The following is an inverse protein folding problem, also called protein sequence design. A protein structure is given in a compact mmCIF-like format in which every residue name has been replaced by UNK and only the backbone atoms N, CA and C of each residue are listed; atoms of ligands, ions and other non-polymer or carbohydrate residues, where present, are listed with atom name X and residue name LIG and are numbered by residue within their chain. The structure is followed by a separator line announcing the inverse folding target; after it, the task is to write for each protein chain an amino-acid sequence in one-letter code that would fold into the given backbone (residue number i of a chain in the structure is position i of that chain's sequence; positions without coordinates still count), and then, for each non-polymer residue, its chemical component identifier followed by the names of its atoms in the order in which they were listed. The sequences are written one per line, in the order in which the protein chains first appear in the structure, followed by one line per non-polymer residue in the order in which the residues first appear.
data_IF_389773123932
#
_entry.id   IF_389773123932
#
_cell.length_a   1.000
_cell.length_b   1.000
_cell.length_c   1.000
_cell.angle_alpha   90.00
_cell.angle_beta   90.00
_cell.angle_gamma   90.00
#
_symmetry.space_group_name_H-M   'P 1'
#
loop_
_entity.id
_entity.type
_entity.pdbx_description
1 polymer ?
#
# COMPACT_ATOMS: atom_id res chain seq x y z
N UNK A 1 -6.98 -23.46 -4.84
CA UNK A 1 -5.08 -23.70 -5.26
C UNK A 1 -4.30 -22.56 -5.65
N UNK A 2 -3.67 -22.47 -4.96
CA UNK A 2 -2.75 -21.24 -4.99
C UNK A 2 -1.33 -22.17 -6.20
N UNK A 3 -0.75 -21.64 -7.18
CA UNK A 3 0.79 -21.88 -7.86
C UNK A 3 1.82 -20.56 -7.40
N UNK A 4 2.84 -20.92 -7.83
CA UNK A 4 3.57 -19.83 -7.72
C UNK A 4 4.84 -20.76 -8.75
N UNK A 5 4.89 -19.57 -9.66
CA UNK A 5 6.08 -19.31 -10.71
C UNK A 5 7.10 -17.73 -10.62
N UNK A 6 8.54 -18.89 -10.60
CA UNK A 6 9.65 -17.87 -10.60
C UNK A 6 10.07 -17.91 -12.20
N UNK A 7 9.70 -16.35 -12.74
CA UNK A 7 9.91 -16.25 -13.83
C UNK A 7 11.29 -15.05 -14.03
N UNK A 8 12.12 -15.54 -14.35
CA UNK A 8 13.38 -14.90 -13.91
C UNK A 8 14.07 -14.38 -12.89
N UNK A 9 14.54 -13.31 -12.65
CA UNK A 9 15.25 -13.34 -11.21
C UNK A 9 14.20 -12.08 -11.06
N UNK A 10 13.31 -11.19 -11.24
CA UNK A 10 13.00 -10.60 -10.15
C UNK A 10 11.50 -10.86 -10.53
N UNK A 11 10.73 -11.36 -11.25
CA UNK A 11 8.70 -11.76 -11.61
C UNK A 11 8.64 -12.82 -11.05
N UNK A 12 7.41 -12.72 -10.30
CA UNK A 12 6.81 -13.60 -9.75
C UNK A 12 5.57 -14.06 -10.01
N UNK A 13 5.20 -15.23 -10.56
CA UNK A 13 3.92 -14.98 -11.53
C UNK A 13 3.19 -15.96 -10.03
N UNK A 14 1.87 -15.64 -10.00
CA UNK A 14 0.98 -16.39 -8.77
C UNK A 14 -0.28 -16.56 -9.29
N UNK A 15 -0.92 -18.04 -9.13
CA UNK A 15 -2.12 -18.02 -9.83
C UNK A 15 -2.94 -18.32 -8.74
N UNK A 16 -4.23 -18.20 -8.42
CA UNK A 16 -5.05 -18.43 -8.04
C UNK A 16 -6.18 -19.21 -8.10
N UNK A 17 -6.03 -20.21 -8.11
CA UNK A 17 -7.82 -20.90 -8.47
C UNK A 17 -9.13 -20.88 -7.47
N UNK A 18 -9.09 -20.06 -6.65
CA UNK A 18 -10.34 -19.93 -5.59
C UNK A 18 -11.26 -18.92 -5.77
N UNK A 19 -11.43 -18.35 -7.21
CA UNK A 19 -12.09 -17.26 -7.49
C UNK A 19 -13.45 -17.63 -7.97
N UNK A 20 -13.97 -16.90 -8.12
CA UNK A 20 -15.79 -16.83 -8.78
C UNK A 20 -15.94 -17.11 -10.32
N UNK A 21 -16.56 -18.41 -10.64
CA UNK A 21 -16.85 -18.55 -11.66
C UNK A 21 -16.63 -17.71 -12.89
N UNK A 22 -16.30 -17.59 -13.92
CA UNK A 22 -16.25 -16.75 -15.26
C UNK A 22 -15.83 -15.27 -14.96
N UNK A 23 -14.89 -14.84 -13.70
CA UNK A 23 -14.66 -13.45 -13.69
C UNK A 23 -13.16 -13.79 -13.33
N UNK A 24 -12.19 -13.25 -13.74
CA UNK A 24 -10.99 -12.87 -14.37
C UNK A 24 -10.41 -11.64 -13.45
N UNK A 25 -9.02 -11.89 -12.47
CA UNK A 25 -8.45 -10.78 -11.91
C UNK A 25 -7.00 -10.67 -12.37
N UNK A 26 -6.49 -9.60 -11.94
CA UNK A 26 -5.05 -9.67 -12.34
C UNK A 26 -4.49 -8.31 -11.60
N UNK A 27 -3.53 -8.44 -10.65
CA UNK A 27 -2.72 -7.22 -10.10
C UNK A 27 -1.14 -7.88 -10.22
N UNK A 28 -0.65 -6.72 -10.84
CA UNK A 28 0.80 -6.82 -11.20
C UNK A 28 1.43 -5.00 -9.90
N UNK A 29 2.20 -6.20 -8.95
CA UNK A 29 2.80 -5.42 -7.84
C UNK A 29 4.35 -5.20 -8.22
N UNK A 30 4.36 -4.15 -8.09
CA UNK A 30 6.10 -3.29 -8.08
C UNK A 30 6.55 -2.85 -7.13
N UNK A 31 7.90 -3.97 -6.00
CA UNK A 31 8.35 -3.02 -5.21
C UNK A 31 9.24 -2.00 -4.95
N UNK A 32 8.31 -0.82 -5.80
CA UNK A 32 8.94 0.55 -6.10
C UNK A 32 7.78 1.21 -6.15
N UNK A 33 7.76 2.64 -5.70
CA UNK A 33 7.19 3.66 -4.97
C UNK A 33 7.51 4.94 -4.83
N UNK A 34 7.10 5.68 -4.01
CA UNK A 34 7.16 7.09 -3.91
C UNK A 34 8.33 7.33 -3.01
N UNK A 35 8.56 5.85 -1.94
CA UNK A 35 10.20 6.24 -1.10
C UNK A 35 11.08 6.45 -2.01
N UNK A 36 11.07 6.27 -3.82
CA UNK A 36 12.20 5.58 -4.25
C UNK A 36 12.77 7.33 -5.01
N UNK A 37 11.68 7.73 -5.06
CA UNK A 37 11.59 9.35 -5.49
C UNK A 37 12.67 10.41 -4.73
N UNK A 38 13.11 9.74 -3.92
CA UNK A 38 14.18 10.35 -2.93
C UNK A 38 15.55 10.33 -4.10
N UNK A 39 15.60 9.62 -4.91
CA UNK A 39 16.90 9.68 -5.77
C UNK A 39 16.32 10.28 -7.15
N UNK A 40 14.99 11.80 -7.10
CA UNK A 40 14.44 11.59 -8.08
C UNK A 40 13.79 13.01 -7.23
N UNK A 41 12.78 13.92 -8.65
CA UNK A 41 11.87 14.61 -8.03
C UNK A 41 10.66 13.83 -7.62
N UNK A 42 10.28 14.06 -6.17
CA UNK A 42 9.17 13.88 -5.65
C UNK A 42 8.26 13.98 -6.96
N UNK A 43 7.13 13.06 -7.12
CA UNK A 43 6.13 12.66 -8.02
C UNK A 43 6.93 12.30 -9.46
N UNK A 44 7.70 11.81 -9.53
CA UNK A 44 8.07 11.18 -10.74
C UNK A 44 7.47 9.38 -10.86
N UNK A 45 7.62 8.36 -9.74
CA UNK A 45 6.61 7.47 -9.17
C UNK A 45 5.65 7.42 -9.50
N UNK A 46 4.83 8.45 -9.37
CA UNK A 46 3.09 8.52 -9.79
C UNK A 46 3.33 9.06 -11.20
N UNK A 47 4.09 9.68 -11.44
CA UNK A 47 3.46 10.24 -13.13
C UNK A 47 3.92 9.24 -13.95
N UNK A 48 4.57 8.36 -13.70
CA UNK A 48 5.63 6.93 -14.49
C UNK A 48 4.77 6.22 -14.50
N UNK A 49 3.56 6.09 -13.22
CA UNK A 49 2.21 4.98 -13.01
C UNK A 49 1.20 5.17 -14.03
N UNK A 50 0.82 6.79 -14.09
CA UNK A 50 0.12 7.42 -14.91
C UNK A 50 0.44 7.08 -16.52
N UNK A 51 1.61 7.68 -16.63
CA UNK A 51 1.98 6.84 -18.80
C UNK A 51 1.79 5.49 -18.47
N UNK A 52 1.96 4.62 -17.78
CA UNK A 52 2.41 3.58 -17.99
C UNK A 52 0.47 3.22 -17.81
N UNK A 53 -0.32 3.42 -16.84
CA UNK A 53 -1.50 2.97 -16.86
C UNK A 53 -2.68 3.39 -17.89
N UNK A 54 -2.23 4.33 -18.81
CA UNK A 54 -2.74 4.41 -20.47
C UNK A 54 -2.18 3.18 -21.11
N UNK A 55 -1.25 2.70 -20.66
CA UNK A 55 -0.78 1.36 -21.71
C UNK A 55 -2.20 0.48 -21.44
N UNK A 56 -2.51 0.29 -20.34
CA UNK A 56 -3.49 -0.51 -20.01
C UNK A 56 -5.05 -0.78 -20.40
N UNK A 57 -5.39 0.30 -20.31
CA UNK A 57 -6.80 0.93 -21.01
C UNK A 57 -6.93 0.34 -22.45
N UNK A 58 -7.33 -0.55 -22.53
CA UNK A 58 -8.35 -0.96 -23.73
C UNK A 58 -9.49 0.18 -24.02
N UNK A 59 -9.28 0.98 -24.19
CA UNK A 59 -10.17 2.71 -24.61
C UNK A 59 -11.28 2.20 -24.76
N UNK A 60 -11.78 0.82 -25.41
CA UNK A 60 -12.87 0.97 -25.84
C UNK A 60 -13.63 -0.84 -25.75
N UNK A 61 -13.12 -1.20 -24.45
CA UNK A 61 -13.91 -2.88 -24.29
C UNK A 61 -14.39 -2.29 -22.71
N UNK A 62 -15.45 -1.98 -21.98
CA UNK A 62 -16.68 -1.65 -21.42
C UNK A 62 -16.47 -2.84 -20.74
N UNK A 63 -16.25 -4.15 -21.23
CA UNK A 63 -16.15 -5.38 -19.94
C UNK A 63 -14.57 -5.24 -19.27
N UNK A 64 -13.78 -4.39 -19.64
CA UNK A 64 -12.77 -4.73 -19.22
C UNK A 64 -12.25 -3.61 -17.80
N UNK A 65 -12.40 -3.49 -17.36
CA UNK A 65 -11.95 -2.99 -16.06
C UNK A 65 -10.77 -3.01 -15.16
N UNK A 66 -9.99 -1.60 -15.38
CA UNK A 66 -8.28 -1.75 -15.24
C UNK A 66 -8.25 -0.35 -14.66
N UNK A 67 -6.77 -0.22 -13.70
CA UNK A 67 -6.60 0.95 -12.10
C UNK A 67 -5.84 0.54 -12.24
N UNK A 68 -4.94 1.45 -12.00
CA UNK A 68 -3.43 1.45 -10.91
C UNK A 68 -3.60 2.68 -9.70
N UNK A 69 -2.21 2.11 -8.97
CA UNK A 69 -2.06 3.21 -7.55
C UNK A 69 -0.37 3.00 -7.25
N UNK A 70 -0.51 4.55 -7.01
CA UNK A 70 1.04 4.21 -6.68
C UNK A 70 1.15 4.60 -4.82
N UNK A 71 1.67 3.82 -4.18
CA UNK A 71 1.88 3.85 -2.42
C UNK A 71 3.57 3.94 -2.45
N UNK A 72 4.21 4.39 -1.15
CA UNK A 72 5.00 4.71 -0.54
C UNK A 72 6.20 3.73 -1.14
N UNK A 73 5.67 2.38 -1.16
CA UNK A 73 6.81 1.29 -1.35
C UNK A 73 6.61 0.72 -2.35
N UNK A 74 5.50 0.69 -3.35
CA UNK A 74 5.20 -0.40 -4.20
C UNK A 74 3.86 0.39 -5.32
N UNK A 75 3.98 -0.06 -6.00
CA UNK A 75 3.12 0.46 -7.75
C UNK A 75 2.34 -0.53 -7.82
N UNK A 76 0.80 -0.36 -8.09
CA UNK A 76 0.19 -1.40 -8.56
C UNK A 76 -0.55 -1.25 -9.56
N UNK A 77 -0.73 -2.09 -10.60
CA UNK A 77 -1.64 -2.38 -11.62
C UNK A 77 -2.64 -3.40 -11.66
N UNK A 78 -3.80 -2.96 -11.60
CA UNK A 78 -4.58 -4.02 -11.29
C UNK A 78 -6.00 -3.99 -12.53
N UNK A 79 -6.84 -4.90 -12.91
CA UNK A 79 -8.07 -5.17 -13.20
C UNK A 79 -8.87 -6.77 -13.72
N UNK A 80 -9.61 -6.14 -13.35
CA UNK A 80 -11.00 -7.18 -13.76
C UNK A 80 -11.88 -7.36 -15.34
N UNK A 81 -11.80 -9.01 -15.47
CA UNK A 81 -13.15 -9.06 -17.29
C UNK A 81 -13.41 -10.05 -16.60
N UNK A 82 -14.64 -10.24 -17.52
CA UNK A 82 -15.32 -11.72 -17.90
C UNK A 82 -14.16 -12.81 -18.50
N UNK A 83 -14.76 -13.85 -18.68
CA UNK A 83 -14.08 -14.75 -19.45
C UNK A 83 -13.37 -14.46 -21.13
N UNK A 84 -14.30 -14.33 -21.62
CA UNK A 84 -14.58 -13.67 -22.96
C UNK A 84 -13.07 -12.96 -23.56
N UNK A 85 -12.83 -11.76 -22.59
CA UNK A 85 -12.09 -11.11 -22.70
C UNK A 85 -10.56 -11.17 -21.92
N UNK A 86 -10.64 -12.22 -21.19
CA UNK A 86 -9.40 -12.19 -20.09
C UNK A 86 -7.95 -12.72 -20.90
N UNK A 87 -7.78 -12.53 -21.79
CA UNK A 87 -6.58 -13.26 -23.25
C UNK A 87 -6.56 -11.22 -23.23
N UNK A 88 -7.14 -10.90 -24.02
CA UNK A 88 -7.00 -8.98 -23.87
C UNK A 88 -6.45 -8.42 -22.40
N UNK A 89 -7.24 -8.68 -21.48
CA UNK A 89 -6.37 -7.89 -20.38
C UNK A 89 -5.14 -9.05 -20.08
N UNK A 90 -5.02 -10.15 -19.88
CA UNK A 90 -3.81 -10.84 -20.01
C UNK A 90 -2.81 -9.96 -21.15
N UNK A 91 -3.09 -9.64 -22.10
CA UNK A 91 -2.34 -8.90 -22.84
C UNK A 91 -1.88 -7.55 -22.94
N UNK A 92 -3.05 -6.67 -22.27
CA UNK A 92 -2.44 -5.64 -22.00
C UNK A 92 -1.20 -5.63 -20.52
N UNK A 93 -1.49 -6.08 -19.78
CA UNK A 93 -0.48 -6.11 -18.70
C UNK A 93 0.54 -7.07 -19.12
N UNK A 94 0.67 -7.94 -19.88
CA UNK A 94 1.95 -8.11 -20.82
C UNK A 94 2.78 -7.04 -21.10
N UNK A 95 2.18 -6.36 -21.85
CA UNK A 95 2.59 -5.35 -23.01
C UNK A 95 2.97 -3.90 -21.98
N UNK A 96 2.51 -3.94 -20.69
CA UNK A 96 2.64 -2.52 -20.07
C UNK A 96 3.83 -1.42 -20.25
N UNK A 97 5.17 -2.12 -20.06
CA UNK A 97 6.07 -1.72 -20.77
C UNK A 97 6.36 -1.42 -22.26
N UNK A 98 6.13 -2.26 -22.72
CA UNK A 98 6.40 -2.09 -24.28
C UNK A 98 5.59 -1.32 -25.00
N UNK A 99 4.20 -0.98 -24.40
CA UNK A 99 3.85 -0.40 -25.25
C UNK A 99 3.79 1.43 -24.63
N UNK A 100 4.66 1.32 -23.30
CA UNK A 100 5.15 3.16 -22.97
C UNK A 100 4.87 4.08 -24.27
N UNK A 101 4.41 5.10 -24.34
CA UNK A 101 4.78 5.64 -25.14
C UNK A 101 4.83 7.13 -24.06
N UNK A 102 6.17 7.32 -24.10
CA UNK A 102 6.59 8.92 -23.52
C UNK A 102 6.41 9.96 -24.23
N UNK A 103 5.51 10.59 -24.66
CA UNK A 103 5.83 11.95 -25.73
C UNK A 103 5.42 13.07 -24.48
N UNK A 104 5.79 14.33 -25.14
CA UNK A 104 5.63 15.24 -23.98
C UNK A 104 4.40 16.02 -23.88
N UNK A 105 3.12 15.72 -24.66
CA UNK A 105 1.97 16.17 -24.98
C UNK A 105 0.96 15.53 -23.92
N UNK A 106 1.30 14.22 -23.77
CA UNK A 106 0.75 13.44 -22.72
C UNK A 106 1.58 13.11 -21.33
N UNK A 107 2.58 13.70 -21.45
CA UNK A 107 3.70 13.59 -19.97
C UNK A 107 2.77 15.18 -19.41
N UNK A 108 2.97 16.45 -20.18
CA UNK A 108 2.34 17.69 -19.77
C UNK A 108 0.89 17.75 -19.21
N UNK A 109 -0.11 16.84 -19.89
CA UNK A 109 -1.39 16.60 -19.81
C UNK A 109 -1.34 15.54 -18.42
N UNK A 110 -0.49 14.44 -17.99
CA UNK A 110 -1.03 13.62 -16.94
C UNK A 110 -0.20 14.75 -15.37
N UNK A 111 0.77 15.60 -16.02
CA UNK A 111 1.19 16.22 -14.74
C UNK A 111 0.14 17.64 -14.74
N UNK A 112 -0.83 18.33 -15.22
CA UNK A 112 -1.84 18.77 -14.89
C UNK A 112 -2.73 17.79 -13.81
N UNK A 113 -3.51 16.63 -14.51
CA UNK A 113 -3.93 15.92 -14.08
C UNK A 113 -3.89 15.86 -12.78
N UNK A 114 -2.61 15.20 -12.37
CA UNK A 114 -1.62 14.86 -11.35
C UNK A 114 -1.89 16.29 -9.88
N UNK A 115 -1.56 17.24 -10.62
CA UNK A 115 -1.22 18.51 -9.64
C UNK A 115 -2.57 19.67 -9.89
N UNK A 116 -3.52 19.27 -10.38
CA UNK A 116 -4.66 19.77 -10.26
C UNK A 116 -6.08 19.23 -9.79
N UNK A 117 -6.37 18.03 -10.46
CA UNK A 117 -7.56 17.41 -10.25
C UNK A 117 -7.27 16.59 -9.01
N UNK A 118 -6.32 15.54 -8.48
CA UNK A 118 -6.08 14.63 -8.12
C UNK A 118 -5.63 15.28 -6.61
N UNK A 119 -4.68 16.05 -6.75
CA UNK A 119 -4.37 16.64 -5.76
C UNK A 119 -5.05 17.95 -4.71
N UNK A 120 -6.03 18.21 -5.87
CA UNK A 120 -7.08 18.75 -5.06
C UNK A 120 -8.26 18.09 -4.20
N UNK A 121 -8.51 16.87 -5.02
CA UNK A 121 -9.34 15.86 -4.38
C UNK A 121 -8.94 15.36 -2.77
N UNK A 122 -7.37 15.29 -3.20
CA UNK A 122 -6.81 14.66 -1.94
C UNK A 122 -6.62 15.23 -0.86
N UNK A 123 -6.44 16.95 -1.08
CA UNK A 123 -6.48 18.39 -0.14
C UNK A 123 -7.78 18.64 0.55
N UNK A 124 -8.67 17.70 0.01
CA UNK A 124 -9.85 18.13 0.74
C UNK A 124 -10.44 17.20 1.64
N UNK A 125 -9.59 15.79 1.85
CA UNK A 125 -9.50 14.52 2.63
C UNK A 125 -8.37 14.59 4.11
N UNK A 126 -9.13 15.55 5.09
CA UNK A 126 -8.57 15.74 5.91
C UNK A 126 -7.64 14.34 6.78
N UNK A 127 -8.11 13.65 6.48
CA UNK A 127 -7.45 12.28 7.79
C UNK A 127 -6.45 12.26 6.75
N UNK A 128 -6.35 12.31 5.06
CA UNK A 128 -5.34 11.21 4.36
C UNK A 128 -4.17 12.91 4.73
N UNK A 129 -4.43 13.83 4.36
CA UNK A 129 -3.49 14.92 4.91
C UNK A 129 -2.99 14.81 6.56
N UNK A 130 -3.34 14.41 7.34
CA UNK A 130 -2.75 14.31 8.79
C UNK A 130 -2.11 12.70 8.73
N UNK A 131 -2.60 11.92 7.71
CA UNK A 131 -1.74 10.87 7.91
C UNK A 131 -0.08 11.06 6.62
N UNK A 132 -0.03 12.02 6.41
CA UNK A 132 1.51 12.56 5.25
C UNK A 132 1.56 12.73 6.05
N UNK A 133 0.99 14.41 7.04
CA UNK A 133 2.14 14.49 8.27
C UNK A 133 2.64 13.45 9.12
N UNK A 134 1.54 12.94 9.49
CA UNK A 134 2.09 11.58 10.18
C UNK A 134 3.38 11.05 10.07
N UNK A 135 3.33 10.41 9.41
CA UNK A 135 4.73 9.68 8.03
C UNK A 135 5.79 10.80 8.15
N UNK A 136 5.46 12.19 7.79
CA UNK A 136 6.53 12.92 7.41
C UNK A 136 6.86 13.33 8.58
N UNK A 137 6.29 13.44 9.78
CA UNK A 137 7.14 13.35 11.41
C UNK A 137 7.62 12.05 12.19
N UNK A 138 7.17 10.96 11.72
CA UNK A 138 7.86 9.69 11.93
C UNK A 138 8.70 9.18 11.34
N UNK A 139 8.84 9.56 9.82
CA UNK A 139 10.37 9.46 8.85
C UNK A 139 11.34 10.19 9.44
N UNK A 140 12.59 10.09 8.78
CA UNK A 140 13.59 10.64 9.30
C UNK A 140 13.65 11.30 7.24
N UNK A 141 14.24 12.02 7.19
CA UNK A 141 14.67 13.21 5.83
C UNK A 141 15.52 12.18 4.97
N UNK A 142 16.12 11.43 5.76
CA UNK A 142 16.99 10.33 4.74
C UNK A 142 16.53 9.38 3.91
N UNK A 143 15.17 8.99 4.87
CA UNK A 143 14.24 7.81 4.20
C UNK A 143 13.34 7.95 3.42
N UNK A 144 13.04 7.33 2.42
CA UNK A 144 11.99 7.80 1.66
C UNK A 144 11.02 7.65 1.92
N UNK A 145 10.58 6.96 2.82
CA UNK A 145 9.38 6.98 3.99
C UNK A 145 8.77 8.46 4.01
N UNK A 146 10.03 9.34 3.99
CA UNK A 146 9.90 10.90 4.60
C UNK A 146 9.07 11.35 3.07
N UNK A 147 9.28 11.12 1.97
CA UNK A 147 8.48 11.46 0.94
C UNK A 147 7.11 12.04 0.95
N UNK A 148 6.69 13.11 0.83
CA UNK A 148 5.07 13.00 0.69
C UNK A 148 4.48 12.53 -0.38
N UNK A 149 3.33 11.86 -0.64
CA UNK A 149 2.57 11.22 -1.37
C UNK A 149 1.79 12.41 -2.34
N UNK A 150 1.29 13.35 -1.92
CA UNK A 150 0.93 14.73 -2.25
C UNK A 150 2.08 15.35 -2.76
N UNK A 151 1.89 15.72 -4.24
CA UNK A 151 2.16 16.53 -5.04
C UNK A 151 2.25 17.96 -5.09
N UNK A 152 2.63 18.69 -4.36
CA UNK A 152 2.65 20.37 -3.89
C UNK A 152 3.43 21.11 -4.85
N UNK A 153 4.33 20.43 -5.25
CA UNK A 153 5.76 21.12 -5.91
C UNK A 153 5.41 22.07 -7.30
N UNK A 154 6.03 23.10 -7.71
CA UNK A 154 6.36 23.26 -9.03
C UNK A 154 7.72 22.92 -9.79
N UNK A 155 8.53 22.30 -9.00
CA UNK A 155 9.63 21.15 -9.52
C UNK A 155 9.10 19.99 -9.96
N UNK A 156 7.83 19.87 -9.70
CA UNK A 156 7.18 18.53 -10.13
C UNK A 156 6.74 18.88 -11.99
N UNK A 157 6.57 20.18 -12.07
CA UNK A 157 6.25 20.13 -13.61
C UNK A 157 7.53 20.11 -14.26
N UNK A 158 8.96 20.35 -13.47
CA UNK A 158 10.47 19.67 -14.08
C UNK A 158 10.80 18.54 -14.62
N UNK A 159 9.59 17.74 -14.10
CA UNK A 159 10.16 16.37 -14.70
C UNK A 159 9.96 16.06 -16.11
N UNK A 160 11.28 15.72 -16.91
CA UNK A 160 11.43 15.08 -18.43
C UNK A 160 11.00 13.72 -18.53
N UNK A 161 11.22 13.43 -20.12
CA UNK A 161 11.03 11.91 -20.27
C UNK A 161 12.12 11.06 -19.60
N UNK A 162 13.39 11.60 -19.73
CA UNK A 162 14.64 11.06 -19.14
C UNK A 162 14.68 10.62 -17.79
N UNK A 163 13.89 11.65 -17.00
CA UNK A 163 13.59 11.29 -15.46
C UNK A 163 12.80 9.86 -15.68
N UNK A 164 11.63 9.76 -16.70
CA UNK A 164 10.50 8.60 -16.30
C UNK A 164 11.40 7.63 -16.68
N UNK A 165 12.47 7.66 -17.71
CA UNK A 165 13.17 6.57 -18.33
C UNK A 165 13.67 6.24 -17.31
N UNK A 166 14.71 6.91 -16.93
CA UNK A 166 15.40 6.66 -15.56
C UNK A 166 14.73 5.89 -14.41
N UNK A 167 13.86 6.64 -13.90
CA UNK A 167 12.77 5.65 -13.24
C UNK A 167 12.29 4.52 -13.49
N UNK A 168 11.78 4.56 -14.58
CA UNK A 168 11.92 2.94 -15.06
C UNK A 168 13.08 1.80 -15.26
N UNK A 169 13.95 2.57 -15.86
CA UNK A 169 15.16 1.54 -15.83
C UNK A 169 15.75 1.04 -14.33
N UNK A 170 15.98 2.43 -13.48
CA UNK A 170 16.83 2.13 -11.98
C UNK A 170 16.06 1.59 -11.40
N UNK A 171 14.88 1.92 -11.18
CA UNK A 171 13.72 1.33 -10.23
C UNK A 171 13.07 0.44 -10.69
N UNK A 172 11.78 0.43 -11.32
CA UNK A 172 11.24 -0.73 -11.89
C UNK A 172 11.24 -1.42 -12.02
N UNK A 173 12.53 -1.56 -13.58
CA UNK A 173 12.86 -3.02 -13.83
C UNK A 173 13.84 -4.04 -12.38
N UNK A 174 14.56 -3.01 -12.43
CA UNK A 174 15.61 -3.65 -10.83
C UNK A 174 14.49 -4.59 -9.78
N UNK A 175 13.40 -3.76 -9.36
CA UNK A 175 12.22 -4.06 -8.34
C UNK A 175 11.61 -5.72 -8.80
N UNK A 176 11.55 -6.23 -7.46
CA UNK A 176 10.77 -7.39 -7.57
C UNK A 176 9.30 -7.36 -7.64
N UNK A 177 9.02 -8.13 -8.56
CA UNK A 177 7.84 -8.27 -8.99
C UNK A 177 6.81 -9.20 -9.03
N UNK A 178 5.24 -8.80 -8.39
CA UNK A 178 4.13 -9.74 -8.64
C UNK A 178 3.35 -9.73 -9.25
N UNK A 179 3.32 -10.91 -10.60
CA UNK A 179 1.71 -10.87 -11.23
C UNK A 179 0.72 -12.00 -10.64
N UNK A 180 -0.12 -11.61 -10.33
CA UNK A 180 -1.11 -12.35 -8.96
C UNK A 180 -2.60 -12.27 -10.03
N UNK A 181 -3.18 -13.75 -10.64
CA UNK A 181 -3.72 -13.76 -11.36
C UNK A 181 -4.76 -14.72 -10.75
N UNK A 182 -6.11 -14.41 -10.41
CA UNK A 182 -7.73 -15.30 -10.02
C UNK A 182 -8.64 -15.46 -11.19
N UNK A 183 -8.61 -16.45 -10.77
CA UNK A 183 -9.87 -17.36 -11.47
C UNK A 183 -10.20 -18.51 -12.41
N UNK A 184 -11.40 -19.02 -12.71
CA UNK A 184 -11.22 -20.36 -13.47
C UNK A 184 -10.50 -20.96 -14.14
N UNK A 185 -9.55 -21.88 -14.02
CA UNK A 185 -8.49 -22.64 -14.76
C UNK A 185 -8.51 -23.89 -15.16
N UNK A 186 -8.33 -24.39 -16.02
CA UNK A 186 -7.86 -25.29 -16.38
C UNK A 186 -6.24 -25.59 -16.15
N UNK A 187 -5.92 -27.05 -16.03
CA UNK A 187 -4.75 -27.26 -16.27
C UNK A 187 -3.54 -26.36 -17.64
N UNK A 188 -4.55 -27.37 -18.34
CA UNK A 188 -3.96 -26.30 -20.11
C UNK A 188 -4.09 -24.85 -19.89
N UNK A 189 -4.96 -24.43 -19.40
CA UNK A 189 -4.97 -22.36 -19.52
C UNK A 189 -3.86 -22.39 -18.30
N UNK A 190 -3.68 -22.92 -17.40
CA UNK A 190 -2.43 -22.27 -16.29
C UNK A 190 -1.07 -22.46 -17.24
N UNK A 191 -1.05 -23.74 -17.75
CA UNK A 191 0.14 -23.91 -18.48
C UNK A 191 0.44 -22.92 -19.77
N UNK A 192 -0.37 -22.25 -20.34
CA UNK A 192 -0.43 -21.46 -21.72
C UNK A 192 -0.03 -20.06 -20.89
N UNK A 193 -1.07 -19.81 -19.12
CA UNK A 193 -0.70 -18.32 -19.17
C UNK A 193 1.00 -18.64 -18.50
N UNK A 194 1.50 -19.33 -17.90
CA UNK A 194 2.56 -19.67 -17.13
C UNK A 194 3.81 -19.20 -18.88
N UNK A 195 3.23 -20.06 -19.74
CA UNK A 195 4.22 -20.26 -21.31
C UNK A 195 3.91 -18.66 -21.79
N UNK A 196 3.10 -18.13 -21.42
CA UNK A 196 3.14 -16.79 -21.96
C UNK A 196 3.93 -15.98 -21.71
N UNK A 197 3.73 -15.67 -20.27
CA UNK A 197 4.46 -14.72 -18.94
C UNK A 197 5.82 -14.88 -19.20
N UNK A 198 6.33 -16.17 -19.57
CA UNK A 198 7.77 -16.46 -19.60
C UNK A 198 8.28 -16.17 -21.24
N UNK A 199 7.14 -15.91 -22.15
CA UNK A 199 7.77 -16.00 -22.92
C UNK A 199 8.17 -14.23 -23.55
N UNK A 200 7.20 -13.35 -22.59
CA UNK A 200 7.17 -12.04 -22.20
C UNK A 200 8.27 -11.58 -22.00
N UNK A 201 8.73 -12.29 -20.67
CA UNK A 201 9.66 -11.84 -19.55
C UNK A 201 9.41 -10.99 -19.02
N UNK A 202 10.43 -9.86 -18.56
CA UNK A 202 10.43 -9.40 -17.48
C UNK A 202 10.60 -7.83 -18.53
N UNK A 203 10.07 -6.60 -17.64
CA UNK A 203 11.25 -5.38 -18.39
C UNK A 203 12.54 -5.30 -19.07
N UNK A 204 12.30 -5.15 -20.60
CA UNK A 204 13.52 -5.09 -21.53
C UNK A 204 14.32 -3.88 -21.27
N UNK A 205 15.41 -3.95 -21.04
CA UNK A 205 16.27 -2.67 -20.33
C UNK A 205 17.31 -2.20 -21.34
N UNK A 206 16.02 -0.93 -21.74
CA UNK A 206 16.83 -0.14 -22.89
C UNK A 206 16.37 1.22 -22.68
N UNK A 207 17.67 1.63 -22.02
CA UNK A 207 17.89 3.41 -21.53
C UNK A 207 18.91 3.50 -20.97
N UNK A 208 19.37 4.94 -20.87
CA UNK A 208 20.42 5.62 -20.50
C UNK A 208 19.97 5.72 -19.23
N UNK A 209 21.15 5.56 -18.24
CA UNK A 209 20.67 6.00 -16.65
C UNK A 209 21.23 7.43 -16.77
N UNK A 210 20.29 8.12 -15.92
CA UNK A 210 20.98 9.16 -15.40
C UNK A 210 20.02 9.23 -13.67
N UNK A 211 20.75 9.35 -12.69
CA UNK A 211 20.60 9.67 -11.78
C UNK A 211 21.17 11.01 -11.20
N UNK A 212 20.23 11.66 -10.78
CA UNK A 212 20.71 13.45 -10.59
C UNK A 212 21.99 13.48 -9.46
N UNK A 213 22.04 14.78 -9.61
CA UNK A 213 23.03 14.88 -8.40
C UNK A 213 22.58 15.37 -7.30
N UNK A 214 23.28 15.29 -6.31
CA UNK A 214 22.82 15.26 -4.09
C UNK A 214 22.56 16.84 -4.40
N UNK A 215 23.57 17.57 -5.22
CA UNK A 215 22.79 19.38 -4.67
C UNK A 215 21.72 19.48 -5.63
N UNK A 216 21.19 19.44 -6.53
CA UNK A 216 19.91 19.11 -6.79
C UNK A 216 19.07 19.03 -6.50
N UNK A 217 19.26 17.34 -5.84
CA UNK A 217 18.08 16.82 -4.98
C UNK A 217 18.07 17.52 -3.73
N UNK A 218 18.89 17.90 -2.85
CA UNK A 218 18.66 18.83 -1.97
C UNK A 218 17.74 20.04 -2.37
N UNK A 219 18.07 20.69 -3.20
CA UNK A 219 17.53 21.70 -3.85
C UNK A 219 16.17 21.58 -3.65
N UNK A 220 15.53 20.63 -4.63
CA UNK A 220 14.45 20.17 -4.84
C UNK A 220 13.80 19.73 -2.91
N UNK A 221 14.65 18.92 -2.30
CA UNK A 221 14.41 18.31 -0.90
C UNK A 221 13.64 19.80 0.24
N UNK A 222 14.71 20.61 -0.39
CA UNK A 222 14.41 21.93 0.66
C UNK A 222 13.17 22.49 0.36
N UNK A 223 12.83 22.72 -0.85
CA UNK A 223 11.37 22.61 -1.46
C UNK A 223 10.38 21.87 -1.18
N UNK A 224 10.41 20.48 -0.67
CA UNK A 224 9.34 19.82 -0.27
C UNK A 224 8.57 20.37 1.53
N UNK A 225 9.70 20.80 2.10
CA UNK A 225 8.67 21.34 2.93
C UNK A 225 7.14 21.52 3.17
N UNK A 226 6.17 20.71 3.28
CA UNK A 226 4.96 20.50 3.38
C UNK A 226 4.48 21.75 4.05
N UNK A 227 3.95 22.92 3.19
CA UNK A 227 3.82 24.02 3.25
C UNK A 227 2.39 24.03 4.16
N UNK A 228 1.67 23.21 4.48
CA UNK A 228 0.82 22.83 4.96
C UNK A 228 0.51 23.94 5.76
N UNK A 229 -0.05 25.42 5.22
CA UNK A 229 -0.59 26.54 5.58
C UNK A 229 -1.58 25.59 6.61
N UNK A 230 -1.29 26.79 8.11
CA UNK A 230 -1.99 26.64 9.48
C UNK A 230 -3.64 25.87 9.25
N UNK A 231 -3.71 25.20 9.04
CA UNK A 231 -4.28 24.00 8.53
C UNK A 231 -5.33 23.36 10.50
N UNK A 232 -5.81 24.36 10.70
CA UNK A 232 -6.65 23.72 11.88
C UNK A 232 -7.05 22.02 11.88
N UNK A 233 -7.04 21.60 12.40
CA UNK A 233 -7.15 20.34 12.16
C UNK A 233 -8.44 20.33 13.26
N UNK A 234 -9.64 19.72 12.51
CA UNK A 234 -11.11 19.24 13.17
C UNK A 234 -11.41 17.96 13.94
N UNK A 235 -9.92 17.11 13.72
CA UNK A 235 -9.84 16.23 14.28
C UNK A 235 -8.12 15.70 14.75
N UNK A 236 -8.05 14.58 15.57
CA UNK A 236 -6.52 14.86 15.97
C UNK A 236 -5.96 13.27 15.49
N UNK A 237 -4.96 13.17 14.86
CA UNK A 237 -4.17 11.99 14.77
C UNK A 237 -2.83 11.73 15.46
N UNK A 238 -2.82 10.80 16.18
CA UNK A 238 -1.01 10.12 16.92
C UNK A 238 -1.24 8.86 16.18
N UNK A 239 0.13 8.62 16.43
CA UNK A 239 0.92 7.43 15.41
C UNK A 239 1.81 6.62 16.79
N UNK A 240 1.95 5.36 16.86
CA UNK A 240 3.05 4.72 17.63
C UNK A 240 3.58 4.03 16.81
N UNK A 241 5.23 4.47 16.27
CA UNK A 241 5.75 3.52 15.54
C UNK A 241 6.54 2.38 16.91
N UNK A 242 6.05 1.70 15.47
CA UNK A 242 6.60 0.06 15.81
C UNK A 242 7.89 -0.24 14.89
N UNK A 243 8.74 -1.45 15.63
CA UNK A 243 9.66 -1.96 14.71
C UNK A 243 8.64 -2.75 13.44
N UNK A 244 9.29 -3.42 12.72
CA UNK A 244 8.82 -4.27 11.18
C UNK A 244 7.54 -5.38 12.15
N UNK A 245 6.66 -5.87 11.37
CA UNK A 245 5.81 -7.03 11.88
C UNK A 245 6.28 -7.80 10.70
N UNK A 246 6.53 -9.36 11.62
CA UNK A 246 7.52 -10.09 11.14
C UNK A 246 6.99 -11.65 10.13
N UNK A 247 5.47 -11.26 10.79
CA UNK A 247 4.76 -12.62 10.14
C UNK A 247 3.09 -12.28 10.40
N UNK A 248 2.49 -13.26 9.93
CA UNK A 248 1.19 -12.86 9.17
C UNK A 248 0.34 -13.42 10.82
N UNK A 249 0.88 -14.11 11.56
CA UNK A 249 0.50 -14.48 13.07
C UNK A 249 0.44 -12.97 13.50
N UNK A 250 1.56 -11.80 13.71
CA UNK A 250 1.48 -11.00 14.36
C UNK A 250 0.88 -9.89 13.79
N UNK A 251 0.75 -10.03 12.48
CA UNK A 251 0.06 -8.88 11.76
C UNK A 251 -1.79 -9.21 11.94
N UNK A 252 -2.16 -10.33 11.90
CA UNK A 252 -3.31 -10.63 12.67
C UNK A 252 -3.37 -10.24 14.27
N UNK A 253 -2.42 -10.32 15.01
CA UNK A 253 -2.70 -10.50 15.98
C UNK A 253 -3.01 -8.80 16.36
N UNK A 254 -2.11 -8.39 16.00
CA UNK A 254 -2.32 -6.47 16.11
C UNK A 254 -3.55 -5.89 15.38
N UNK A 255 -3.62 -6.47 14.59
CA UNK A 255 -5.17 -6.12 14.18
C UNK A 255 -6.32 -6.57 14.87
N UNK A 256 -6.66 -7.64 15.77
CA UNK A 256 -7.49 -8.02 16.59
C UNK A 256 -7.13 -7.07 17.93
N UNK A 257 -5.69 -6.60 18.08
CA UNK A 257 -5.82 -5.82 19.25
C UNK A 257 -6.25 -4.77 18.91
N UNK A 258 -5.78 -3.78 17.65
CA UNK A 258 -6.77 -3.09 17.30
C UNK A 258 -8.29 -2.75 17.24
N UNK A 259 -9.19 -3.85 16.94
CA UNK A 259 -10.51 -3.80 17.16
C UNK A 259 -10.85 -4.02 19.25
N UNK A 260 -9.23 -4.75 19.39
CA UNK A 260 -9.92 -4.41 21.08
C UNK A 260 -9.82 -2.81 21.57
N UNK A 261 -8.94 -2.12 21.06
CA UNK A 261 -8.11 -0.91 21.06
C UNK A 261 -9.46 0.28 21.15
N UNK A 262 -9.99 -0.03 20.19
CA UNK A 262 -11.36 0.72 19.38
C UNK A 262 -12.50 0.78 20.16
N UNK A 263 -12.64 -0.85 20.63
CA UNK A 263 -13.68 -0.94 21.51
C UNK A 263 -13.56 -0.13 23.37
N UNK A 264 -12.60 -0.50 23.54
CA UNK A 264 -12.02 0.17 25.08
C UNK A 264 -11.89 1.40 25.15
N UNK A 265 -11.27 2.02 24.34
CA UNK A 265 -11.28 3.62 24.16
C UNK A 265 -12.32 4.10 24.34
N UNK A 266 -13.59 3.50 23.05
CA UNK A 266 -14.69 4.55 22.61
C UNK A 266 -16.30 3.88 24.06
N UNK A 267 -15.74 3.11 24.65
CA UNK A 267 -16.56 2.53 25.79
C UNK A 267 -15.52 3.90 26.70
N UNK A 268 -14.76 4.13 27.17
CA UNK A 268 -13.97 5.26 27.71
C UNK A 268 -14.49 6.30 27.79
N UNK A 269 -14.67 6.90 26.51
CA UNK A 269 -14.72 8.33 25.79
C UNK A 269 -16.26 8.11 25.27
N UNK A 270 -16.91 7.40 25.75
CA UNK A 270 -18.69 7.14 25.49
C UNK A 270 -19.04 8.48 25.94
N UNK A 271 -18.52 9.04 26.98
CA UNK A 271 -19.63 10.45 27.73
C UNK A 271 -18.97 11.65 27.00
N UNK A 272 -17.54 11.67 26.07
CA UNK A 272 -16.80 12.82 25.77
C UNK A 272 -17.06 12.98 24.28
N UNK A 273 -16.72 14.22 23.59
CA UNK A 273 -16.99 14.21 22.38
C UNK A 273 -15.23 14.11 21.42
N UNK A 274 -14.53 13.17 22.55
CA UNK A 274 -13.26 12.53 21.71
C UNK A 274 -13.33 11.15 21.55
N UNK A 275 -14.16 10.69 20.71
CA UNK A 275 -14.02 9.78 21.04
C UNK A 275 -13.41 8.95 19.45
N UNK A 276 -13.05 7.96 19.30
CA UNK A 276 -11.67 7.15 18.40
C UNK A 276 -13.13 7.00 16.84
N UNK A 277 -12.59 7.82 16.04
CA UNK A 277 -13.22 7.39 14.77
C UNK A 277 -12.61 6.59 14.39
N UNK A 278 -11.48 6.01 13.99
CA UNK A 278 -10.06 5.26 13.27
C UNK A 278 -9.63 4.71 13.93
N UNK A 279 -9.07 3.34 13.46
CA UNK A 279 -7.75 2.60 14.47
C UNK A 279 -7.09 2.00 13.36
N UNK A 280 -5.88 2.02 12.76
CA UNK A 280 -5.37 1.03 11.95
C UNK A 280 -3.67 1.33 12.14
N UNK A 281 -3.74 -0.12 11.37
CA UNK A 281 -2.43 -0.35 11.41
C UNK A 281 -1.77 -0.63 9.71
N UNK A 282 -0.44 0.44 9.46
CA UNK A 282 -0.01 0.66 8.05
C UNK A 282 1.54 0.34 8.45
N UNK A 283 1.54 -0.86 7.68
CA UNK A 283 2.91 -1.96 7.51
C UNK A 283 3.59 -1.09 6.48
N UNK A 284 5.06 -1.06 6.77
CA UNK A 284 6.27 -0.64 5.68
C UNK A 284 6.80 -2.16 5.70
N UNK A 285 8.14 -1.94 4.64
CA UNK A 285 8.66 -2.76 4.67
C UNK A 285 9.61 -3.11 5.98
N UNK A 286 10.31 -1.78 6.73
CA UNK A 286 10.95 -2.42 8.00
C UNK A 286 10.09 -1.60 9.36
N UNK A 287 8.96 -0.77 9.20
CA UNK A 287 8.43 -0.40 10.17
C UNK A 287 6.59 -0.65 10.12
N UNK A 288 5.95 -0.62 11.61
CA UNK A 288 4.80 0.02 11.21
C UNK A 288 4.36 1.03 12.25
N UNK A 289 3.16 1.50 11.44
CA UNK A 289 2.56 2.54 12.30
C UNK A 289 1.03 2.28 13.13
N UNK A 290 1.12 1.88 14.31
CA UNK A 290 -0.66 1.58 14.73
C UNK A 290 -1.12 3.49 14.81
N UNK A 291 -1.98 3.21 14.38
CA UNK A 291 -2.62 5.09 13.86
C UNK A 291 -4.15 5.31 14.69
N UNK A 292 -3.87 6.01 15.56
CA UNK A 292 -5.37 6.66 16.08
C UNK A 292 -5.90 7.89 15.48
N UNK A 293 -6.94 7.87 15.19
CA UNK A 293 -7.99 8.95 14.64
C UNK A 293 -8.72 9.93 15.65
N UNK A 294 -9.09 10.49 16.21
CA UNK A 294 -9.53 10.89 17.10
C UNK A 294 -10.85 11.79 16.46
N UNK A 295 -11.57 12.26 16.97
CA UNK A 295 -12.87 13.63 16.46
C UNK A 295 -12.29 14.69 17.00
N UNK A 296 -11.79 14.70 18.07
CA UNK A 296 -11.60 15.82 18.94
C UNK A 296 -9.98 15.81 19.49
N UNK A 297 -8.85 16.60 19.70
CA UNK A 297 -8.21 16.71 20.67
C UNK A 297 -8.07 15.61 21.78
N UNK A 298 -7.16 14.48 21.57
CA UNK A 298 -6.73 13.79 22.84
C UNK A 298 -5.46 13.32 22.79
N UNK A 299 -4.87 13.82 23.73
CA UNK A 299 -3.87 13.62 23.83
C UNK A 299 -2.88 12.70 25.30
N UNK A 300 -3.95 11.63 25.38
CA UNK A 300 -3.88 10.88 26.26
C UNK A 300 -3.32 8.80 25.75
N UNK A 301 -3.67 9.32 25.27
CA UNK A 301 -3.39 7.77 24.20
C UNK A 301 -2.41 6.95 24.85
N UNK A 302 -1.22 7.23 24.83
CA UNK A 302 -0.43 6.49 25.67
C UNK A 302 -1.05 5.86 26.87
N UNK A 303 -1.34 7.18 27.89
CA UNK A 303 -1.51 6.72 29.00
C UNK A 303 -2.91 5.72 29.13
N UNK A 304 -4.00 5.96 28.06
CA UNK A 304 -4.92 5.41 27.97
C UNK A 304 -4.63 3.90 28.00
N UNK A 305 -4.04 3.46 26.80
CA UNK A 305 -3.18 2.30 26.93
C UNK A 305 -2.15 1.53 27.64
N UNK A 306 -1.93 2.15 28.90
CA UNK A 306 -1.08 2.10 30.22
C UNK A 306 -1.72 1.60 30.93
N UNK A 307 -3.32 2.31 31.01
CA UNK A 307 -4.01 1.52 32.17
C UNK A 307 -4.76 0.13 31.40
N UNK A 308 -4.71 -0.24 30.43
CA UNK A 308 -5.34 -1.16 30.10
C UNK A 308 -4.85 -2.68 30.42
N UNK A 309 -5.74 -3.13 31.36
CA UNK A 309 -5.60 -4.44 32.18
C UNK A 309 -6.25 -5.92 31.17
N UNK A 310 -4.75 -6.48 30.87
CA UNK A 310 -5.47 -7.48 30.01
C UNK A 310 -5.85 -8.71 30.78
N UNK A 311 -5.82 -8.28 32.04
CA UNK A 311 -5.89 -9.78 32.99
C UNK A 311 -7.56 -10.29 32.16
N UNK A 312 -8.43 -9.71 31.82
CA UNK A 312 -10.06 -9.76 31.68
C UNK A 312 -10.33 -10.04 29.77
N UNK A 313 -9.11 -10.22 29.42
CA UNK A 313 -8.67 -10.07 27.96
C UNK A 313 -9.02 -11.76 27.50
N UNK A 314 -8.54 -12.41 28.12
CA UNK A 314 -8.85 -13.64 27.61
C UNK A 314 -10.46 -14.28 27.53
N UNK A 315 -11.30 -13.61 27.81
CA UNK A 315 -13.08 -13.45 28.06
C UNK A 315 -13.57 -12.91 26.65
N UNK A 316 -12.55 -11.82 26.01
CA UNK A 316 -13.41 -11.18 25.30
C UNK A 316 -12.12 -11.26 23.62
N UNK A 317 -11.14 -12.40 23.93
CA UNK A 317 -10.35 -12.72 23.07
C UNK A 317 -11.41 -12.83 21.79
N UNK A 318 -12.23 -14.22 21.68
CA UNK A 318 -13.33 -15.11 21.46
C UNK A 318 -13.81 -13.99 20.36
N UNK A 319 -14.58 -12.94 21.17
CA UNK A 319 -15.20 -11.33 20.30
C UNK A 319 -14.64 -11.16 19.97
N UNK A 320 -13.14 -10.63 19.87
CA UNK A 320 -12.89 -9.61 19.00
C UNK A 320 -12.10 -10.70 18.06
N UNK A 321 -11.83 -11.88 18.00
CA UNK A 321 -11.14 -12.67 16.60
C UNK A 321 -12.52 -13.09 15.99
N UNK A 322 -13.79 -12.59 16.58
CA UNK A 322 -15.17 -13.03 15.49
C UNK A 322 -14.89 -11.47 14.72
N UNK A 323 -15.01 -10.20 15.32
CA UNK A 323 -15.08 -8.99 15.00
C UNK A 323 -13.95 -8.54 13.78
N UNK A 324 -13.05 -9.10 14.21
CA UNK A 324 -11.96 -8.97 13.36
C UNK A 324 -12.31 -9.85 11.90
N UNK A 325 -12.75 -11.41 11.77
CA UNK A 325 -12.54 -11.77 11.03
C UNK A 325 -13.84 -11.66 9.90
N UNK A 326 -15.35 -10.71 10.45
CA UNK A 326 -16.10 -10.81 9.67
C UNK A 326 -15.59 -9.90 8.55
N UNK A 327 -14.72 -8.64 8.74
CA UNK A 327 -14.37 -7.74 7.49
C UNK A 327 -13.71 -8.59 6.69
N UNK A 328 -12.85 -9.32 7.59
CA UNK A 328 -11.59 -9.52 6.92
C UNK A 328 -12.05 -10.79 5.79
N UNK A 329 -13.41 -11.18 6.10
CA UNK A 329 -14.03 -12.37 4.77
C UNK A 329 -14.06 -11.56 3.76
N UNK A 330 -14.30 -10.57 3.92
CA UNK A 330 -15.14 -10.08 2.77
C UNK A 330 -13.49 -9.51 2.14
N UNK A 331 -12.75 -9.24 2.27
CA UNK A 331 -11.22 -8.86 1.57
C UNK A 331 -10.64 -10.71 0.79
N UNK A 332 -11.12 -11.41 1.41
CA UNK A 332 -10.47 -12.45 1.05
C UNK A 332 -11.80 -12.91 -0.07
N UNK A 333 -13.06 -12.91 0.40
CA UNK A 333 -13.95 -13.06 -1.56
C UNK A 333 -13.54 -12.16 -2.19
N UNK A 334 -13.01 -10.66 -2.47
CA UNK A 334 -12.72 -10.17 -3.02
C UNK A 334 -11.40 -10.79 -3.99
N UNK A 335 -11.16 -10.81 -5.25
CA UNK A 335 -9.76 -11.58 -5.42
C UNK A 335 -9.03 -10.52 -5.15
N UNK A 336 -9.28 -9.08 -5.49
CA UNK A 336 -8.27 -7.76 -5.67
C UNK A 336 -7.77 -7.47 -4.65
N UNK A 337 -8.73 -7.43 -3.36
CA UNK A 337 -8.07 -7.36 -2.15
C UNK A 337 -7.31 -8.57 -1.14
N UNK A 338 -7.91 -9.97 -1.82
CA UNK A 338 -7.00 -10.70 -1.84
C UNK A 338 -5.76 -11.10 -2.24
N UNK A 339 -5.28 -10.24 -3.85
CA UNK A 339 -4.16 -9.90 -4.42
C UNK A 339 -3.40 -9.15 -3.25
N UNK A 340 -3.61 -8.00 -2.96
CA UNK A 340 -3.14 -7.09 -2.16
C UNK A 340 -2.82 -7.85 -0.96
N UNK A 341 -3.62 -8.58 -0.22
CA UNK A 341 -3.13 -9.25 0.40
C UNK A 341 -1.98 -10.16 0.61
N UNK A 342 -2.26 -11.31 -0.01
CA UNK A 342 -0.79 -12.27 -0.75
C UNK A 342 0.36 -11.56 -0.79
N UNK A 343 0.06 -10.42 -1.67
CA UNK A 343 1.51 -9.55 -1.98
C UNK A 343 1.47 -8.81 -0.39
N UNK A 344 1.26 -8.36 0.59
CA UNK A 344 1.88 -7.99 1.87
C UNK A 344 2.62 -9.23 2.07
N UNK A 345 1.43 -10.20 2.16
CA UNK A 345 2.33 -11.89 3.02
C UNK A 345 3.32 -11.84 2.36
N UNK A 346 3.73 -11.95 0.96
CA UNK A 346 5.11 -11.91 0.88
C UNK A 346 5.96 -11.23 1.41
N UNK A 347 5.62 -9.55 1.48
CA UNK A 347 6.55 -8.34 1.92
C UNK A 347 6.87 -8.60 3.36
N UNK A 348 5.54 -9.14 4.33
CA UNK A 348 6.17 -9.98 5.44
C UNK A 348 7.09 -10.90 5.87
N UNK A 349 7.19 -11.56 5.25
CA UNK A 349 7.21 -13.09 5.76
C UNK A 349 8.57 -13.43 5.56
N UNK A 350 10.07 -12.51 4.56
CA UNK A 350 10.68 -13.29 3.62
C UNK A 350 10.80 -14.76 3.13
N UNK A 351 10.26 -15.40 3.71
CA UNK A 351 10.08 -16.86 3.36
C UNK A 351 9.34 -16.90 1.92
N UNK A 352 9.13 -15.94 1.46
CA UNK A 352 8.11 -15.49 -0.29
C UNK A 352 6.80 -16.45 0.18
N UNK A 353 6.25 -17.06 1.36
CA UNK A 353 5.26 -17.75 1.60
C UNK A 353 3.82 -17.13 1.19
N UNK A 354 3.15 -17.76 0.83
CA UNK A 354 1.43 -16.73 0.34
C UNK A 354 1.01 -17.51 1.12
N UNK A 355 0.24 -16.58 2.07
CA UNK A 355 -1.39 -16.61 2.79
C UNK A 355 -1.88 -17.23 1.91
N UNK A 356 -2.73 -18.73 2.62
CA UNK A 356 -3.89 -19.48 1.61
C UNK A 356 -4.74 -19.03 2.70
N UNK A 357 -6.02 -18.99 2.27
CA UNK A 357 -7.55 -18.59 2.82
C UNK A 357 -7.51 -19.35 3.82
N UNK A 358 -7.45 -20.71 3.04
CA UNK A 358 -7.41 -22.18 4.15
C UNK A 358 -6.82 -21.91 5.55
N UNK A 359 -5.54 -21.24 5.75
CA UNK A 359 -5.10 -21.20 6.82
C UNK A 359 -4.96 -20.25 7.68
N UNK A 360 -5.98 -19.29 7.30
CA UNK A 360 -6.59 -17.96 8.03
C UNK A 360 -6.86 -18.17 9.82
N UNK A 361 -7.73 -19.29 9.41
CA UNK A 361 -8.59 -19.57 10.71
C UNK A 361 -7.38 -20.41 11.92
N UNK A 362 -6.22 -21.38 11.04
CA UNK A 362 -5.48 -21.61 12.02
C UNK A 362 -4.60 -20.68 12.70
N UNK A 363 -4.10 -19.66 11.72
CA UNK A 363 -3.60 -18.39 12.34
C UNK A 363 -4.10 -18.10 13.47
N UNK A 364 -5.17 -17.41 13.07
CA UNK A 364 -6.50 -16.68 14.23
C UNK A 364 -6.48 -17.73 15.00
N UNK A 365 -6.57 -18.69 14.76
CA UNK A 365 -7.00 -19.65 16.32
C UNK A 365 -5.70 -19.50 17.00
N UNK A 366 -4.45 -19.77 16.89
CA UNK A 366 -2.99 -20.11 16.92
C UNK A 366 -2.53 -18.71 18.14
N UNK A 367 -3.49 -17.40 18.03
CA UNK A 367 -2.95 -16.18 18.59
C UNK A 367 -4.25 -16.73 20.39
N UNK A 368 -2.89 -16.94 21.42
CA UNK A 368 -3.16 -16.84 22.20
C UNK A 368 -3.60 -15.78 23.11
N UNK A 369 -4.43 -15.43 24.31
CA UNK A 369 -3.65 -14.13 24.96
C UNK A 369 -2.64 -13.67 25.64
N UNK A 370 -1.85 -14.64 26.09
CA UNK A 370 -0.69 -14.37 26.66
C UNK A 370 0.22 -13.96 25.31
N UNK A 371 0.05 -14.16 24.08
CA UNK A 371 0.73 -13.67 22.47
C UNK A 371 -0.20 -12.05 22.71
N UNK A 372 -0.98 -11.93 22.47
CA UNK A 372 -1.51 -10.42 22.49
C UNK A 372 -1.42 -9.42 23.05
N UNK A 373 -0.93 -9.83 24.68
CA UNK A 373 0.14 -9.35 26.25
C UNK A 373 1.27 -8.81 25.18
N UNK A 374 1.95 -9.96 24.31
CA UNK A 374 3.41 -9.62 24.13
C UNK A 374 3.29 -8.26 23.35
N UNK A 375 2.33 -8.25 22.35
CA UNK A 375 1.86 -7.73 21.12
C UNK A 375 1.57 -6.04 22.13
N UNK A 376 0.67 -6.17 22.19
CA UNK A 376 0.06 -4.84 23.33
C UNK A 376 1.46 -4.28 23.93
N UNK A 377 2.66 -4.95 24.71
CA UNK A 377 3.52 -4.35 25.39
C UNK A 377 4.81 -4.08 24.50
N UNK A 378 4.54 -4.57 23.45
CA UNK A 378 5.52 -4.13 22.03
C UNK A 378 4.79 -3.05 21.52
N UNK A 379 3.39 -2.57 21.70
CA UNK A 379 3.13 -1.11 21.08
C UNK A 379 2.89 -0.12 22.46
N UNK A 380 3.67 -0.28 23.82
CA UNK A 380 3.67 0.31 24.57
C UNK A 380 4.96 1.00 24.86
N UNK A 381 5.65 0.17 24.53
CA UNK A 381 7.55 0.32 24.13
C UNK A 381 7.81 0.89 22.72
N UNK A 382 6.71 1.11 21.93
CA UNK A 382 6.35 1.74 20.37
C UNK A 382 6.84 3.64 20.58
N UNK A 383 7.06 3.89 19.26
CA UNK A 383 7.49 5.63 19.82
C UNK A 383 6.84 6.42 19.27
N UNK A 384 5.71 7.06 20.36
CA UNK A 384 4.68 7.86 19.97
C UNK A 384 4.80 9.65 19.51
N UNK A 385 3.91 9.65 18.46
CA UNK A 385 3.81 10.68 18.02
C UNK A 385 2.47 11.34 17.93
N UNK A 386 2.32 12.59 18.09
CA UNK A 386 1.04 13.53 17.74
C UNK A 386 1.08 14.49 16.73
N UNK A 387 0.31 14.49 15.82
CA UNK A 387 -0.10 15.40 15.02
C UNK A 387 -1.16 17.17 15.51
N UNK A 388 -1.95 16.64 16.58
CA UNK A 388 -2.50 17.35 17.63
C UNK A 388 -1.58 18.92 17.43
N UNK A 389 -1.75 20.00 16.97
CA UNK A 389 -1.09 21.00 16.47
C UNK A 389 0.23 21.28 17.78
N UNK A 390 1.05 21.05 17.57
CA UNK A 390 2.47 21.93 18.03
C UNK A 390 2.49 23.38 17.87
N UNK A 391 1.54 24.20 19.07
CA UNK A 391 2.34 25.42 19.24
C UNK A 391 3.10 25.65 19.88
N UNK A 392 4.40 25.32 18.76
CA UNK A 392 5.82 25.64 19.06
C UNK A 392 5.57 27.45 18.69
#
# INVERSE_FOLDING_TARGET
MITKHKIGEYLTLIINHEAAQSVFSISYFILSGMKDDIRYFNGTAHLTEHLLAQSLFCADNPFIFANAYVDKEHTCFYGQTFSPYFNQLLYSFLNLFRNLQVDSDSMDTEKQVIAHVENRKTASNHQLLDLEKLEYYVFSENDGLHMPTLILENSFFGIDNTMVRSFIFNELSKSKKYLVISGEFSDSTISRIVKSVTEFGDIQNEGDSILLCDEELKRARKQNNLQIEEYKPKHCMTGILLKKVDSIKEWFALNILCVFYQTYINNFLRKTRNHLIDLAAKQYENACILIFYYFADFENTMDLLYSIELGYFSELLISMKRTFLFPFMEKIINPLEYHKLQFKSICFNRADEILQSSKVMEVVDSITPEYIVEIHNKCLNGKYYDIAGRRD
#
